data_IF_048610720526
#
_entry.id   IF_048610720526
#
_cell.length_a   1.000
_cell.length_b   1.000
_cell.length_c   1.000
_cell.angle_alpha   90.00
_cell.angle_beta   90.00
_cell.angle_gamma   90.00
#
_symmetry.space_group_name_H-M   'P 1'
#
loop_
_entity.id
_entity.type
_entity.pdbx_description
1 polymer ?
#
# COMPACT_ATOMS: atom_id res chain seq x y z
N UNK A 1 7.76 -35.57 5.02
CA UNK A 1 9.04 -35.99 5.95
C UNK A 1 9.78 -37.18 5.52
N UNK A 2 8.86 -38.17 5.09
CA UNK A 2 9.80 -39.54 4.36
C UNK A 2 10.06 -39.57 3.25
N UNK A 3 10.24 -38.33 2.62
CA UNK A 3 11.27 -38.30 0.95
C UNK A 3 12.59 -38.87 1.88
N UNK A 4 13.36 -38.98 0.46
CA UNK A 4 15.19 -39.02 0.34
C UNK A 4 15.44 -37.72 0.90
N UNK A 5 16.81 -36.94 1.49
CA UNK A 5 17.31 -35.93 1.14
C UNK A 5 17.59 -35.47 -0.07
N UNK A 6 17.55 -36.30 -0.61
CA UNK A 6 18.20 -35.58 -2.43
C UNK A 6 16.96 -35.18 -2.78
N UNK A 7 15.86 -36.20 -2.63
CA UNK A 7 13.67 -35.69 -3.15
C UNK A 7 13.91 -34.34 -2.56
N UNK A 8 13.87 -34.11 -0.92
CA UNK A 8 13.50 -32.86 -0.65
C UNK A 8 14.13 -31.32 -0.50
N UNK A 9 16.04 -32.13 -1.47
CA UNK A 9 16.31 -30.46 -1.94
C UNK A 9 16.80 -30.66 -3.67
N UNK A 10 15.84 -31.50 -4.08
CA UNK A 10 15.17 -30.94 -5.29
C UNK A 10 13.76 -30.66 -5.64
N UNK A 11 13.15 -30.66 -4.75
CA UNK A 11 11.58 -30.30 -4.34
C UNK A 11 11.95 -28.86 -3.95
N UNK A 12 10.73 -28.05 -4.71
CA UNK A 12 10.72 -26.83 -4.39
C UNK A 12 9.43 -26.62 -3.00
N UNK A 13 9.19 -27.24 -2.69
CA UNK A 13 8.15 -27.62 -1.57
C UNK A 13 8.49 -28.80 -0.24
N UNK A 14 8.31 -28.84 0.19
CA UNK A 14 8.49 -30.29 1.45
C UNK A 14 7.28 -30.18 2.12
N UNK A 15 6.21 -31.28 2.02
CA UNK A 15 5.02 -31.47 3.79
C UNK A 15 5.73 -31.94 4.70
N UNK A 16 5.37 -30.99 5.51
CA UNK A 16 5.77 -32.04 6.74
C UNK A 16 4.94 -32.60 7.66
N UNK A 17 3.92 -32.70 7.15
CA UNK A 17 2.42 -33.98 7.36
C UNK A 17 2.28 -34.49 6.23
N UNK A 18 2.88 -34.93 5.54
CA UNK A 18 3.33 -35.61 3.98
C UNK A 18 1.15 -35.90 3.81
N UNK A 19 0.58 -34.81 4.01
CA UNK A 19 -0.53 -34.67 3.49
C UNK A 19 -0.82 -33.80 2.18
N UNK A 20 -1.31 -34.70 0.93
CA UNK A 20 -1.62 -34.04 0.05
C UNK A 20 -3.26 -32.84 0.31
N UNK A 21 -3.92 -32.42 1.27
CA UNK A 21 -4.19 -31.68 1.36
C UNK A 21 -3.92 -30.30 1.57
N UNK A 22 -2.90 -30.33 2.12
CA UNK A 22 -1.62 -28.97 3.22
C UNK A 22 -1.06 -28.43 1.65
N UNK A 23 -1.28 -29.32 0.17
CA UNK A 23 -0.86 -28.49 -0.39
C UNK A 23 -2.10 -26.93 -1.04
N UNK A 24 -3.31 -27.56 -1.18
CA UNK A 24 -4.21 -26.70 -1.49
C UNK A 24 -3.96 -25.63 -0.25
N UNK A 25 -3.88 -25.61 0.82
CA UNK A 25 -3.81 -24.66 1.18
C UNK A 25 -2.23 -23.97 1.71
N UNK A 26 -1.03 -24.95 1.22
CA UNK A 26 -0.09 -23.66 0.94
C UNK A 26 -0.37 -22.99 -0.36
N UNK A 27 -1.22 -23.56 -1.30
CA UNK A 27 -1.48 -22.29 -2.47
C UNK A 27 -2.25 -21.33 -1.90
N UNK A 28 -3.36 -21.46 -1.24
CA UNK A 28 -4.18 -20.35 -0.80
C UNK A 28 -3.37 -19.54 -0.05
N UNK A 29 -2.53 -19.48 0.78
CA UNK A 29 -1.49 -19.06 1.35
C UNK A 29 -0.56 -17.91 0.85
N UNK A 30 -0.02 -18.94 -0.26
CA UNK A 30 0.72 -18.04 -1.59
C UNK A 30 0.21 -17.48 -2.09
N UNK A 31 -1.16 -17.16 -2.31
CA UNK A 31 -1.93 -16.30 -3.35
C UNK A 31 -2.68 -15.21 -2.18
N UNK A 32 -2.69 -15.88 -1.01
CA UNK A 32 -2.88 -14.28 -0.40
C UNK A 32 -1.91 -13.10 0.01
N UNK A 33 -0.65 -14.25 0.54
CA UNK A 33 0.37 -13.37 0.80
C UNK A 33 0.73 -12.40 -0.86
N UNK A 34 1.08 -12.88 -1.92
CA UNK A 34 1.35 -12.04 -3.11
C UNK A 34 -0.36 -10.97 -3.14
N UNK A 35 -1.63 -11.43 -2.59
CA UNK A 35 -2.49 -10.62 -2.98
C UNK A 35 -2.08 -8.88 -1.61
N UNK A 36 -1.71 -8.90 -0.84
CA UNK A 36 -1.14 -8.80 -0.03
C UNK A 36 0.30 -7.69 0.16
N UNK A 37 1.22 -8.31 -0.93
CA UNK A 37 2.33 -8.17 -1.20
C UNK A 37 2.06 -6.69 -2.51
N UNK A 38 0.88 -6.81 -3.16
CA UNK A 38 0.42 -6.06 -4.08
C UNK A 38 -0.28 -5.01 -3.60
N UNK A 39 -0.91 -4.94 -2.49
CA UNK A 39 -1.51 -3.67 -1.38
C UNK A 39 -0.39 -3.19 -0.92
N UNK A 40 0.61 -3.58 -0.45
CA UNK A 40 1.74 -2.77 0.32
C UNK A 40 2.51 -2.17 -0.99
N UNK A 41 2.77 -2.40 -1.62
CA UNK A 41 3.55 -2.23 -2.92
C UNK A 41 3.03 -0.69 -3.56
N UNK A 42 1.40 -1.70 -3.80
CA UNK A 42 0.65 0.32 -4.53
C UNK A 42 0.41 1.18 -3.71
N UNK A 43 0.30 1.21 -1.80
CA UNK A 43 0.51 1.72 -1.28
C UNK A 43 1.43 2.62 -0.82
N UNK A 44 2.62 2.01 -0.62
CA UNK A 44 3.99 2.69 -0.79
C UNK A 44 3.97 3.73 -2.06
N UNK A 45 4.14 2.68 -3.29
CA UNK A 45 4.66 3.64 -4.44
C UNK A 45 3.48 4.59 -4.15
N UNK A 46 2.10 4.68 -4.63
CA UNK A 46 1.11 5.97 -4.75
C UNK A 46 1.15 7.08 -3.91
N UNK A 47 1.81 6.58 -1.96
CA UNK A 47 2.41 7.44 -1.42
C UNK A 47 3.16 8.79 -1.82
N UNK A 48 4.75 8.15 -1.68
CA UNK A 48 6.05 8.39 -2.18
C UNK A 48 5.63 9.15 -3.63
N UNK A 49 5.00 8.68 -4.89
CA UNK A 49 4.89 9.36 -6.20
C UNK A 49 3.91 10.70 -5.60
N UNK A 50 2.88 10.68 -4.73
CA UNK A 50 2.26 12.04 -4.33
C UNK A 50 3.19 13.06 -3.47
N UNK A 51 3.78 12.39 -2.41
CA UNK A 51 5.17 13.29 -1.98
C UNK A 51 6.01 14.10 -2.93
N UNK A 52 6.27 13.10 -3.70
CA UNK A 52 7.58 13.83 -5.24
C UNK A 52 6.87 14.88 -5.66
N UNK A 53 5.52 14.59 -5.97
CA UNK A 53 4.72 15.25 -7.22
C UNK A 53 3.87 16.43 -6.63
N UNK A 54 4.16 16.41 -5.18
CA UNK A 54 3.67 17.77 -4.23
C UNK A 54 4.63 18.41 -4.14
N UNK A 55 5.67 18.40 -3.58
CA UNK A 55 7.18 18.57 -3.66
C UNK A 55 7.46 19.43 -5.09
N UNK A 56 7.48 19.19 -6.03
CA UNK A 56 7.58 19.19 -7.19
C UNK A 56 7.06 20.31 -7.84
N UNK A 57 5.64 20.23 -7.86
CA UNK A 57 4.44 21.34 -8.28
C UNK A 57 4.64 22.50 -7.09
N UNK A 58 4.71 22.18 -5.68
CA UNK A 58 5.27 23.16 -5.09
C UNK A 58 5.96 24.37 -5.33
N UNK A 59 6.92 23.50 -5.61
CA UNK A 59 8.38 24.40 -5.48
C UNK A 59 8.45 24.69 -7.07
N UNK A 60 8.00 24.17 -8.37
CA UNK A 60 7.66 25.12 -9.38
C UNK A 60 6.76 26.46 -9.33
N UNK A 61 5.95 26.13 -8.93
CA UNK A 61 4.38 26.91 -9.49
C UNK A 61 4.91 28.27 -7.77
N UNK A 62 5.22 27.68 -7.32
CA UNK A 62 5.25 28.88 -5.80
C UNK A 62 6.91 29.27 -5.21
N UNK A 63 7.52 28.34 -5.70
CA UNK A 63 8.85 28.24 -5.34
C UNK A 63 8.79 28.20 -3.47
N UNK A 64 8.13 27.28 -2.75
CA UNK A 64 7.76 27.49 -1.65
C UNK A 64 7.53 26.06 -1.09
N UNK A 65 8.48 25.48 -0.26
CA UNK A 65 8.56 23.67 0.15
C UNK A 65 7.34 23.41 1.21
N UNK A 66 6.77 22.98 0.56
CA UNK A 66 5.10 22.02 1.11
C UNK A 66 5.37 21.28 2.47
N UNK A 67 6.33 20.97 2.29
CA UNK A 67 6.75 19.92 3.29
C UNK A 67 8.28 19.93 4.19
N UNK A 68 8.57 19.85 5.11
CA UNK A 68 9.72 19.15 5.66
C UNK A 68 10.57 18.91 5.51
N UNK A 69 11.75 18.52 5.57
CA UNK A 69 12.30 17.47 5.29
C UNK A 69 11.54 16.10 6.54
N UNK A 70 12.24 16.76 7.89
CA UNK A 70 11.54 16.15 9.02
C UNK A 70 9.62 15.36 9.07
N UNK A 71 9.04 16.35 8.26
CA UNK A 71 7.78 16.03 8.22
C UNK A 71 7.34 14.85 6.98
N UNK A 72 8.22 14.68 5.95
CA UNK A 72 8.60 13.93 5.33
C UNK A 72 8.81 12.30 5.93
N UNK A 73 10.35 12.42 6.60
CA UNK A 73 10.84 11.20 7.47
C UNK A 73 9.50 11.20 8.46
N UNK A 74 9.10 11.82 8.97
CA UNK A 74 7.91 10.99 10.28
C UNK A 74 6.78 10.14 8.78
N UNK A 75 6.60 10.95 7.81
CA UNK A 75 5.51 10.64 7.14
C UNK A 75 5.68 8.78 6.41
N UNK A 76 7.18 8.90 6.24
CA UNK A 76 7.65 8.04 5.43
C UNK A 76 7.81 6.48 6.53
N UNK A 77 8.16 6.78 7.68
CA UNK A 77 8.54 5.98 8.59
C UNK A 77 7.76 5.60 9.46
N UNK A 78 6.53 6.80 9.99
CA UNK A 78 5.76 6.21 10.99
C UNK A 78 4.36 5.89 9.99
N UNK A 79 3.79 7.20 9.36
CA UNK A 79 2.23 7.20 8.48
C UNK A 79 2.34 6.01 7.32
N UNK A 80 3.32 5.84 6.64
CA UNK A 80 3.12 4.57 6.08
C UNK A 80 3.83 3.64 6.22
N UNK A 81 4.95 3.35 7.12
CA UNK A 81 4.94 2.19 7.40
C UNK A 81 4.31 0.91 8.33
N UNK A 82 3.47 1.76 9.05
CA UNK A 82 2.12 0.98 10.26
C UNK A 82 1.17 0.39 9.46
N UNK A 83 0.71 1.16 8.43
CA UNK A 83 -0.32 0.79 7.81
C UNK A 83 0.29 -0.10 6.53
N UNK A 84 1.13 0.12 5.80
CA UNK A 84 2.06 -1.09 4.73
C UNK A 84 2.08 -2.15 5.64
N UNK A 85 2.21 -2.58 6.85
CA UNK A 85 2.46 -3.77 7.98
C UNK A 85 1.04 -4.27 8.26
N UNK A 86 0.11 -3.15 8.43
CA UNK A 86 -0.94 -3.51 8.28
C UNK A 86 -1.92 -4.59 7.36
N UNK A 87 -1.68 -3.96 6.16
CA UNK A 87 -2.35 -4.34 4.94
C UNK A 87 -1.40 -5.78 4.12
N UNK A 88 -0.02 -5.72 4.72
CA UNK A 88 1.13 -7.48 4.66
C UNK A 88 0.06 -7.86 5.43
N UNK A 89 -0.71 -7.88 6.27
CA UNK A 89 -1.12 -8.77 7.18
C UNK A 89 -2.66 -9.23 7.31
N UNK A 90 -3.06 -8.33 6.29
CA UNK A 90 -4.55 -8.72 5.86
C UNK A 90 -4.98 -10.21 5.68
N UNK A 91 -6.09 -10.68 6.63
CA UNK A 91 -6.37 -12.34 5.92
C UNK A 91 -6.54 -12.32 4.42
N UNK A 92 -6.51 -13.32 4.35
CA UNK A 92 -6.88 -13.87 2.95
C UNK A 92 -8.05 -14.19 2.61
N UNK A 93 -8.43 -13.61 1.23
CA UNK A 93 -9.76 -13.55 0.74
C UNK A 93 -10.39 -14.89 0.52
N UNK A 94 -11.51 -15.07 1.09
CA UNK A 94 -12.66 -16.23 1.00
C UNK A 94 -12.41 -16.71 -0.01
N UNK A 95 -12.72 -16.37 -1.68
CA UNK A 95 -13.08 -16.36 -2.70
C UNK A 95 -11.36 -16.48 -3.24
N UNK A 96 -10.42 -16.18 -3.29
CA UNK A 96 -9.22 -16.39 -4.09
C UNK A 96 -8.70 -17.17 -4.58
N UNK A 97 -9.54 -18.35 -3.99
CA UNK A 97 -9.07 -19.91 -4.74
C UNK A 97 -9.78 -19.71 -5.81
N UNK A 98 -11.04 -18.86 -6.29
CA UNK A 98 -11.84 -18.73 -7.33
C UNK A 98 -11.01 -18.29 -8.41
N UNK A 99 -9.97 -17.38 -8.58
CA UNK A 99 -9.02 -16.62 -9.72
C UNK A 99 -8.02 -18.04 -10.12
N UNK A 100 -8.30 -17.61 -11.63
CA UNK A 100 -7.23 -18.70 -12.63
C UNK A 100 -6.26 -18.34 -12.29
N UNK A 101 -5.00 -19.50 -12.00
CA UNK A 101 -3.85 -19.77 -11.95
C UNK A 101 -3.22 -18.11 -13.00
N UNK A 102 -2.33 -17.26 -11.44
CA UNK A 102 -1.48 -16.45 -12.34
C UNK A 102 -0.24 -17.00 -13.74
N UNK A 103 -0.40 -16.24 -14.44
CA UNK A 103 0.51 -16.64 -15.54
C UNK A 103 2.42 -16.43 -14.47
N UNK A 104 3.33 -17.00 -15.10
CA UNK A 104 4.97 -16.84 -14.55
C UNK A 104 5.31 -15.51 -15.30
N UNK A 105 4.91 -15.11 -16.61
CA UNK A 105 5.10 -13.87 -16.67
C UNK A 105 4.37 -12.31 -16.42
N UNK A 106 3.62 -12.69 -15.50
CA UNK A 106 2.42 -11.24 -15.19
C UNK A 106 3.48 -10.63 -14.10
N UNK A 107 4.01 -9.42 -14.20
CA UNK A 107 4.91 -8.85 -13.39
C UNK A 107 3.59 -8.18 -11.76
N UNK A 108 3.98 -8.01 -11.00
CA UNK A 108 3.39 -6.64 -9.70
C UNK A 108 2.13 -5.98 -10.85
N UNK A 109 2.58 -4.92 -11.33
CA UNK A 109 2.32 -4.07 -12.19
C UNK A 109 1.00 -4.46 -13.29
N UNK A 110 0.76 -5.51 -13.65
CA UNK A 110 -0.28 -6.14 -14.54
C UNK A 110 -1.90 -5.59 -14.16
N UNK A 111 -2.37 -5.77 -14.72
CA UNK A 111 -4.03 -5.46 -15.11
C UNK A 111 -4.26 -3.62 -14.50
N UNK A 112 -2.91 -3.28 -15.01
CA UNK A 112 -3.17 -1.28 -14.66
C UNK A 112 -3.09 -0.85 -13.28
N UNK A 113 -2.24 -1.80 -12.27
CA UNK A 113 -2.05 -1.51 -11.25
C UNK A 113 -1.15 0.23 -11.44
N UNK A 114 -0.23 -0.06 -12.33
CA UNK A 114 0.41 1.07 -12.51
C UNK A 114 -0.06 2.40 -12.44
N UNK A 115 -1.15 2.40 -13.12
CA UNK A 115 -1.99 3.08 -13.52
C UNK A 115 -2.46 3.69 -12.13
N UNK A 116 -3.42 2.84 -11.50
CA UNK A 116 -3.96 3.26 -9.94
C UNK A 116 -2.75 3.94 -9.56
N UNK A 117 -1.91 3.32 -8.90
CA UNK A 117 -0.99 4.13 -8.23
C UNK A 117 -0.87 5.18 -8.76
N UNK A 118 -0.44 5.79 -9.73
CA UNK A 118 -0.70 7.02 -10.27
C UNK A 118 -1.24 8.27 -10.04
N UNK A 119 -2.26 7.86 -10.14
CA UNK A 119 -3.71 8.59 -10.09
C UNK A 119 -3.88 8.87 -8.65
N UNK A 120 -3.87 7.64 -7.83
CA UNK A 120 -3.40 8.05 -6.30
C UNK A 120 -1.95 8.67 -5.76
N UNK A 121 -1.53 8.86 -6.47
CA UNK A 121 -0.11 10.06 -6.23
C UNK A 121 -0.58 11.16 -6.30
N UNK A 122 -1.47 11.57 -7.99
CA UNK A 122 -2.05 12.54 -8.20
C UNK A 122 -3.25 13.46 -7.58
N UNK A 123 -4.00 12.11 -6.81
CA UNK A 123 -4.67 12.49 -5.69
C UNK A 123 -4.01 12.97 -4.29
N UNK A 124 -3.33 12.33 -4.25
CA UNK A 124 -2.57 12.64 -2.85
C UNK A 124 -2.03 14.49 -2.76
N UNK A 125 -1.44 14.78 -3.98
CA UNK A 125 -0.56 15.56 -4.47
C UNK A 125 -1.75 16.67 -4.18
N UNK A 126 -2.92 16.68 -5.10
CA UNK A 126 -3.71 17.75 -5.30
C UNK A 126 -4.10 18.09 -3.94
N UNK A 127 -4.62 17.31 -3.09
CA UNK A 127 -4.92 17.42 -2.07
C UNK A 127 -4.11 17.82 -0.60
N UNK A 128 -2.61 17.24 -0.91
CA UNK A 128 -1.97 18.31 -0.22
C UNK A 128 -1.92 19.37 -0.66
N UNK A 129 -1.69 19.79 -2.17
CA UNK A 129 -1.23 21.48 -2.69
C UNK A 129 -2.75 22.41 -1.98
N UNK A 130 -3.74 21.35 -2.52
CA UNK A 130 -5.22 22.19 -1.67
C UNK A 130 -5.05 22.82 -0.18
N UNK A 131 -4.57 21.66 0.41
CA UNK A 131 -4.36 22.14 2.13
C UNK A 131 -3.10 22.91 1.96
N UNK A 132 -1.97 23.36 1.67
CA UNK A 132 -1.01 23.64 1.69
C UNK A 132 -1.52 25.56 1.69
N UNK A 133 -2.14 25.39 0.29
CA UNK A 133 -2.36 26.90 -0.22
C UNK A 133 -3.51 27.43 0.78
N UNK A 134 -4.62 26.71 1.23
CA UNK A 134 -5.67 26.89 2.04
C UNK A 134 -4.93 27.40 3.30
N UNK A 135 -4.04 26.61 4.54
CA UNK A 135 -3.23 26.62 5.59
C UNK A 135 -2.35 28.16 5.14
N UNK A 136 -1.88 28.22 4.18
CA UNK A 136 -1.06 29.37 4.11
C UNK A 136 -2.07 30.56 4.36
N UNK A 137 -3.30 30.43 3.32
CA UNK A 137 -3.98 31.62 3.30
C UNK A 137 -4.86 32.15 4.75
N UNK A 138 -5.36 31.09 5.61
CA UNK A 138 -5.70 31.47 6.90
C UNK A 138 -4.88 31.42 7.72
N UNK A 139 -3.86 31.20 7.87
CA UNK A 139 -2.71 31.64 8.89
C UNK A 139 -1.91 32.63 8.58
N UNK A 140 -1.67 33.18 7.17
CA UNK A 140 -1.16 34.66 6.45
C UNK A 140 0.81 34.10 7.12
N UNK A 141 1.22 33.02 7.01
CA UNK A 141 2.12 32.09 7.42
C UNK A 141 2.56 30.75 6.40
N UNK A 142 3.62 31.18 6.13
CA UNK A 142 4.33 29.13 5.05
C UNK A 142 3.82 28.40 6.52
N UNK A 143 4.62 28.13 7.42
CA UNK A 143 4.41 27.57 8.48
C UNK A 143 3.22 26.58 8.60
N UNK A 144 2.13 27.80 8.79
CA UNK A 144 0.68 27.34 8.50
C UNK A 144 0.15 26.19 7.07
N UNK A 145 0.73 27.14 6.27
CA UNK A 145 0.28 25.99 4.33
C UNK A 145 1.31 24.61 5.12
N UNK A 146 2.73 24.52 5.65
CA UNK A 146 3.40 22.86 6.11
C UNK A 146 2.71 22.03 6.87
N UNK A 147 1.94 22.77 8.00
CA UNK A 147 1.37 21.83 8.86
C UNK A 147 -0.24 21.78 8.56
N UNK A 148 -0.68 22.47 7.84
CA UNK A 148 -2.19 21.91 6.64
C UNK A 148 -1.27 20.64 5.84
N UNK A 149 -0.66 21.28 4.98
CA UNK A 149 0.01 19.96 4.31
C UNK A 149 0.56 18.37 5.05
N UNK A 150 0.81 18.20 5.73
CA UNK A 150 1.59 17.77 6.41
C UNK A 150 -0.07 16.85 7.16
N UNK A 151 -0.48 17.59 7.78
CA UNK A 151 -1.84 16.98 8.51
C UNK A 151 -2.84 16.24 7.22
N UNK A 152 -3.08 17.26 6.07
CA UNK A 152 -4.02 16.83 4.87
C UNK A 152 -3.27 15.42 4.74
N UNK A 153 -1.68 15.26 4.07
CA UNK A 153 -1.37 14.10 3.50
C UNK A 153 -1.47 13.21 4.49
N UNK A 154 -0.97 12.85 5.98
CA UNK A 154 -1.04 12.08 6.64
C UNK A 154 -2.20 11.39 6.64
N UNK A 155 -3.13 12.30 7.14
CA UNK A 155 -4.71 11.91 6.81
C UNK A 155 -5.20 11.20 5.94
N UNK A 156 -4.93 11.46 4.61
CA UNK A 156 -5.60 10.79 3.48
C UNK A 156 -4.73 9.70 3.51
N UNK A 157 -3.58 9.67 3.58
CA UNK A 157 -2.55 8.19 3.49
C UNK A 157 -3.66 6.85 4.38
N UNK A 158 -3.71 7.39 5.82
CA UNK A 158 -4.38 6.34 6.42
C UNK A 158 -5.59 6.30 6.46
N UNK A 159 -6.51 6.95 5.51
CA UNK A 159 -7.93 6.80 4.68
C UNK A 159 -8.05 5.70 3.80
N UNK A 160 -6.67 5.99 2.86
CA UNK A 160 -6.40 5.93 1.71
C UNK A 160 -6.12 3.88 1.83
N UNK A 161 -5.27 3.71 3.14
CA UNK A 161 -4.90 2.21 3.43
C UNK A 161 -6.22 1.85 3.52
N UNK A 162 -7.13 2.08 4.75
CA UNK A 162 -8.49 1.53 4.70
C UNK A 162 -8.97 1.24 3.43
N UNK A 163 -8.89 1.94 2.51
CA UNK A 163 -9.50 1.82 0.83
C UNK A 163 -9.10 0.75 0.23
N UNK A 164 -7.29 0.45 0.75
CA UNK A 164 -6.76 -0.92 0.15
C UNK A 164 -6.59 -2.34 0.45
N UNK A 165 -7.72 -2.71 1.88
CA UNK A 165 -7.45 -3.65 2.23
C UNK A 165 -8.21 -4.65 1.64
N UNK A 166 -8.98 -4.37 0.85
CA UNK A 166 -9.42 -5.43 -0.10
C UNK A 166 -10.65 -4.39 -1.63
N UNK A 167 -10.84 -4.92 -2.54
CA UNK A 167 -11.63 -4.36 -3.82
C UNK A 167 -13.11 -4.58 -3.26
N UNK A 168 -13.64 -5.28 -2.12
CA UNK A 168 -14.61 -4.99 -1.50
C UNK A 168 -14.75 -3.90 -0.73
N UNK A 169 -16.11 -3.45 -0.98
CA UNK A 169 -16.97 -2.13 0.66
C UNK A 169 -16.52 -2.49 1.80
N UNK A 170 -15.33 -1.49 2.66
CA UNK A 170 -15.02 -1.58 4.07
C UNK A 170 -16.35 -1.66 4.58
N UNK A 171 -17.42 -1.94 4.43
CA UNK A 171 -19.39 -1.94 5.32
C UNK A 171 -19.53 -3.62 5.10
N UNK A 172 -18.72 -4.32 4.12
CA UNK A 172 -18.76 -6.05 3.28
C UNK A 172 -17.97 -6.43 4.40
N UNK A 173 -16.76 -6.03 4.09
CA UNK A 173 -15.46 -6.53 5.04
C UNK A 173 -15.40 -6.74 6.45
N UNK A 174 -16.03 -5.96 7.23
CA UNK A 174 -15.83 -5.13 8.18
C UNK A 174 -14.17 -4.45 8.81
N UNK A 175 -14.79 -3.42 9.39
CA UNK A 175 -13.55 -2.37 9.48
C UNK A 175 -12.22 -2.89 10.59
N UNK A 176 -12.74 -3.66 11.29
CA UNK A 176 -12.07 -4.48 12.49
C UNK A 176 -11.79 -5.83 12.62
N UNK A 177 -11.40 -6.10 11.20
CA UNK A 177 -11.50 -7.72 11.04
C UNK A 177 -9.89 -8.30 10.99
N UNK A 178 -9.15 -7.22 11.07
CA UNK A 178 -7.51 -6.95 10.93
C UNK A 178 -7.12 -6.93 12.52
N UNK A 179 -7.29 -7.75 13.16
CA UNK A 179 -6.42 -7.84 14.77
C UNK A 179 -4.93 -7.51 14.90
#
# INVERSE_FOLDING_TARGET
ITGTDVAKSAADMTLTDDNFATIVDAVREGRGIYANIKKVVSFLLGTNIGEVITVFIAMLLWHKTPLLSMQLLWINLVTDSLPAIALGMEPVEKDIMNYKPRPKTEGIFAHGLGIKVVLQGMMFALLTLVGFKYGETVTGSLAGGQTMAFIVLALSQVVQSFNMRSDYSLFKIGVFTNK
#
